data_IF_162262255535
#
_entry.id   IF_162262255535
#
_cell.length_a   1.000
_cell.length_b   1.000
_cell.length_c   1.000
_cell.angle_alpha   90.00
_cell.angle_beta   90.00
_cell.angle_gamma   90.00
#
_symmetry.space_group_name_H-M   'P 1'
#
loop_
_entity.id
_entity.type
_entity.pdbx_description
1 polymer ?
#
# COMPACT_ATOMS: atom_id res chain seq x y z
N UNK A 1 -1.92 -2.72 17.80
CA UNK A 1 -3.58 -1.25 17.19
C UNK A 1 -5.19 -2.45 16.85
N UNK A 2 -5.93 -2.10 17.71
CA UNK A 2 -7.33 -2.92 17.28
C UNK A 2 -7.73 -2.79 16.29
N UNK A 3 -7.95 -1.60 15.91
CA UNK A 3 -8.56 -0.73 14.81
C UNK A 3 -7.77 -1.57 13.48
N UNK A 4 -6.58 -1.46 13.49
CA UNK A 4 -5.97 -2.30 12.03
C UNK A 4 -6.30 -4.01 12.14
N UNK A 5 -6.31 -4.16 13.15
CA UNK A 5 -6.55 -5.60 13.19
C UNK A 5 -7.87 -6.38 12.71
N UNK A 6 -8.96 -5.21 12.76
CA UNK A 6 -10.35 -5.78 11.62
C UNK A 6 -9.94 -5.72 10.73
N UNK A 7 -9.02 -4.52 10.09
CA UNK A 7 -8.80 -4.36 8.98
C UNK A 7 -8.29 -6.02 7.61
N UNK A 8 -7.50 -6.59 8.72
CA UNK A 8 -6.94 -7.47 7.94
C UNK A 8 -7.44 -8.57 7.30
N UNK A 9 -8.51 -9.11 8.11
CA UNK A 9 -9.92 -9.61 7.55
C UNK A 9 -10.19 -9.14 6.04
N UNK A 10 -10.40 -7.75 6.09
CA UNK A 10 -10.80 -6.99 4.76
C UNK A 10 -10.43 -7.15 3.68
N UNK A 11 -8.84 -6.96 3.88
CA UNK A 11 -7.36 -7.20 3.15
C UNK A 11 -7.61 -8.13 2.79
N UNK A 12 -7.26 -9.20 3.67
CA UNK A 12 -7.16 -10.44 3.05
C UNK A 12 -8.33 -11.32 2.37
N UNK A 13 -9.86 -11.29 2.12
CA UNK A 13 -10.49 -11.13 1.66
C UNK A 13 -10.53 -11.04 0.31
N UNK A 14 -10.36 -9.57 0.21
CA UNK A 14 -10.08 -9.11 -0.89
C UNK A 14 -9.61 -9.20 -1.79
N UNK A 15 -7.99 -10.06 -1.04
CA UNK A 15 -6.76 -10.43 -2.47
C UNK A 15 -7.44 -12.03 -2.44
N UNK A 16 -7.77 -12.64 -1.69
CA UNK A 16 -8.51 -14.09 -1.99
C UNK A 16 -9.41 -13.80 -3.35
N UNK A 17 -10.29 -13.53 -3.18
CA UNK A 17 -11.26 -13.25 -4.07
C UNK A 17 -10.51 -12.73 -5.57
N UNK A 18 -9.11 -12.27 -6.09
CA UNK A 18 -8.86 -12.14 -7.05
C UNK A 18 -8.15 -13.42 -7.70
N UNK A 19 -7.81 -13.06 -9.26
CA UNK A 19 -7.19 -13.68 -9.76
C UNK A 19 -5.77 -14.01 -9.61
N UNK A 20 -5.21 -13.82 -8.70
CA UNK A 20 -3.83 -14.18 -8.21
C UNK A 20 -3.50 -15.49 -7.75
N UNK A 21 -1.89 -15.94 -8.36
CA UNK A 21 -1.17 -17.50 -7.87
C UNK A 21 -1.39 -17.46 -5.96
N UNK A 22 -1.71 -18.83 -5.64
CA UNK A 22 -1.92 -18.82 -4.53
C UNK A 22 -0.77 -18.57 -3.67
N UNK A 23 0.37 -19.09 -4.39
CA UNK A 23 2.03 -18.36 -3.75
C UNK A 23 2.18 -16.90 -3.78
N UNK A 24 1.77 -16.26 -4.62
CA UNK A 24 1.38 -14.64 -4.31
C UNK A 24 0.75 -13.97 -3.02
N UNK A 25 -0.31 -14.70 -3.33
CA UNK A 25 -1.07 -14.47 -2.00
C UNK A 25 -0.73 -14.66 -0.97
N UNK A 26 -0.07 -16.03 -0.49
CA UNK A 26 0.45 -16.49 0.86
C UNK A 26 1.72 -15.34 0.76
N UNK A 27 2.38 -15.08 0.09
CA UNK A 27 3.64 -14.45 0.20
C UNK A 27 3.09 -12.82 0.77
N UNK A 28 1.88 -12.02 -0.06
CA UNK A 28 1.24 -11.14 0.51
C UNK A 28 1.64 -10.77 1.70
N UNK A 29 0.62 -12.05 2.17
CA UNK A 29 -0.19 -12.12 3.58
C UNK A 29 1.00 -11.79 4.70
N UNK A 30 2.37 -12.61 4.23
CA UNK A 30 3.43 -12.36 5.41
C UNK A 30 4.15 -11.02 4.93
N UNK A 31 4.63 -10.51 4.34
CA UNK A 31 4.69 -9.09 4.45
C UNK A 31 4.59 -7.70 4.59
N UNK A 32 5.35 -6.68 4.86
CA UNK A 32 4.94 -5.16 5.19
C UNK A 32 3.83 -4.99 4.60
N UNK A 33 3.83 -5.22 3.27
CA UNK A 33 2.54 -4.41 2.29
C UNK A 33 1.54 -4.56 2.79
N UNK A 34 0.91 -5.56 3.19
CA UNK A 34 -0.19 -6.22 4.08
C UNK A 34 -0.62 -5.66 5.22
N UNK A 35 0.49 -5.16 6.14
CA UNK A 35 -0.23 -4.33 7.48
C UNK A 35 0.22 -2.75 7.12
N UNK A 36 0.99 -2.23 5.91
CA UNK A 36 1.04 -1.22 5.23
C UNK A 36 -0.86 -0.83 4.94
N UNK A 37 -1.10 -1.38 3.84
CA UNK A 37 -2.71 -1.10 3.70
C UNK A 37 -3.57 -1.20 4.77
N UNK A 38 -3.60 -2.36 5.65
CA UNK A 38 -4.21 -2.49 6.62
C UNK A 38 -4.86 -1.26 7.32
N UNK A 39 -3.04 -0.68 7.88
CA UNK A 39 -3.05 0.00 8.60
C UNK A 39 -3.87 1.81 7.98
N UNK A 40 -3.26 2.00 6.33
CA UNK A 40 -4.29 2.99 5.44
C UNK A 40 -5.44 2.34 5.81
N UNK A 41 -6.55 1.58 5.37
CA UNK A 41 -7.45 1.31 5.61
C UNK A 41 -8.23 1.59 7.19
N UNK A 42 -7.86 1.30 8.00
CA UNK A 42 -8.36 1.61 9.35
C UNK A 42 -8.32 2.82 9.98
N UNK A 43 -7.66 3.65 9.12
CA UNK A 43 -7.29 5.71 10.16
C UNK A 43 -7.72 6.41 8.54
N UNK A 44 -7.98 5.33 7.09
CA UNK A 44 -8.10 6.67 5.99
C UNK A 44 -6.80 7.47 5.82
N UNK A 45 -5.70 7.02 5.59
CA UNK A 45 -4.39 7.24 6.06
C UNK A 45 -3.75 7.00 4.24
N UNK A 46 -2.97 7.38 3.46
CA UNK A 46 -2.69 7.63 2.26
C UNK A 46 -1.16 7.07 2.12
N UNK A 47 -1.39 5.71 1.07
CA UNK A 47 -0.09 5.07 0.97
C UNK A 47 0.63 5.58 -0.12
N UNK A 48 1.72 6.01 0.63
CA UNK A 48 3.05 6.17 -0.52
C UNK A 48 3.73 5.13 -1.20
N UNK A 49 4.19 4.81 -2.56
CA UNK A 49 4.72 4.20 -2.99
C UNK A 49 5.65 4.30 -4.13
N UNK A 50 6.54 3.81 -4.39
CA UNK A 50 7.24 3.87 -5.59
C UNK A 50 6.79 2.93 -7.18
N UNK A 51 6.10 1.85 -6.04
CA UNK A 51 5.33 0.61 -7.45
C UNK A 51 4.20 1.40 -8.25
N UNK A 52 4.14 1.03 -9.25
CA UNK A 52 2.75 1.44 -10.07
C UNK A 52 1.91 0.21 -10.24
N UNK A 53 0.24 0.45 -10.62
CA UNK A 53 -0.58 -0.59 -10.36
C UNK A 53 0.38 -1.47 -12.09
N UNK A 54 -0.43 -2.48 -11.84
CA UNK A 54 0.31 -4.04 -12.73
C UNK A 54 -0.78 -4.97 -12.75
N UNK A 55 -0.57 -5.18 -14.06
CA UNK A 55 -1.06 -6.59 -14.35
C UNK A 55 -0.44 -7.89 -14.66
N UNK A 56 -0.46 -8.36 -13.05
CA UNK A 56 0.45 -9.43 -12.95
C UNK A 56 -0.29 -10.39 -11.64
N UNK A 57 -0.41 -11.65 -12.38
CA UNK A 57 -1.10 -12.80 -11.44
C UNK A 57 -0.10 -12.91 -10.38
N UNK A 58 1.54 -13.19 -10.54
CA UNK A 58 2.34 -13.59 -9.74
C UNK A 58 2.75 -12.80 -8.71
N UNK A 59 2.46 -11.44 -8.53
CA UNK A 59 3.03 -10.34 -7.40
C UNK A 59 1.99 -9.43 -7.49
N UNK A 60 1.32 -9.20 -5.86
CA UNK A 60 0.40 -8.13 -5.77
C UNK A 60 1.41 -7.44 -5.57
N UNK A 61 0.42 -6.32 -6.53
CA UNK A 61 1.19 -4.67 -6.01
C UNK A 61 0.62 -3.83 -5.02
N UNK A 62 1.29 -2.90 -4.40
CA UNK A 62 0.26 -1.97 -3.52
C UNK A 62 -0.50 -1.59 -4.09
N UNK A 63 -0.41 -0.48 -5.33
CA UNK A 63 -1.34 -0.06 -5.75
C UNK A 63 -3.08 -0.70 -6.49
N UNK A 64 -2.31 -1.98 -6.77
CA UNK A 64 -3.76 -2.72 -7.23
C UNK A 64 -4.52 -3.23 -5.80
N UNK A 65 -3.89 -3.07 -4.63
CA UNK A 65 -4.61 -3.50 -3.70
C UNK A 65 -5.48 -2.43 -3.31
N UNK A 66 -5.00 -0.72 -3.16
CA UNK A 66 -5.22 0.17 -2.54
C UNK A 66 -6.49 0.32 -3.66
N UNK A 67 -6.51 0.60 -5.02
CA UNK A 67 -7.65 0.58 -6.19
C UNK A 67 -8.75 -0.50 -5.36
N UNK A 68 -8.29 -1.34 -5.13
CA UNK A 68 -9.67 -2.60 -5.21
C UNK A 68 -9.94 -2.19 -3.54
N UNK A 69 -9.70 -1.75 -2.41
CA UNK A 69 -10.04 -1.48 -1.77
C UNK A 69 -10.12 -0.22 -1.28
N UNK A 70 -10.81 1.04 -2.70
CA UNK A 70 -10.54 2.60 -2.56
C UNK A 70 -9.87 3.05 -0.75
N UNK A 71 -8.37 2.62 -1.06
CA UNK A 71 -7.27 3.27 0.02
C UNK A 71 -6.95 4.07 -0.99
N UNK A 72 -6.39 5.51 -1.09
CA UNK A 72 -5.59 6.59 -1.46
C UNK A 72 -3.97 6.51 -1.42
N UNK A 73 -3.84 6.16 -2.59
CA UNK A 73 -2.47 6.10 -2.79
C UNK A 73 -1.96 7.16 -3.61
N UNK A 74 -0.67 7.63 -3.71
CA UNK A 74 0.05 8.36 -4.69
C UNK A 74 1.73 8.04 -4.52
N UNK A 75 2.40 8.82 -5.54
CA UNK A 75 3.79 8.48 -5.63
C UNK A 75 4.49 9.72 -4.69
N UNK A 76 5.47 9.35 -3.98
CA UNK A 76 6.79 10.09 -3.51
C UNK A 76 6.96 11.13 -3.87
N UNK A 77 7.07 11.45 -5.58
CA UNK A 77 7.31 12.80 -6.17
C UNK A 77 5.60 13.53 -5.99
N UNK A 78 4.73 12.96 -5.70
CA UNK A 78 3.48 13.52 -6.37
C UNK A 78 3.33 13.81 -4.69
N UNK A 79 3.14 12.97 -3.72
CA UNK A 79 3.73 13.61 -2.22
C UNK A 79 3.94 14.64 -1.64
N UNK A 80 5.77 14.97 -2.16
CA UNK A 80 6.52 15.99 -2.12
C UNK A 80 6.33 17.56 -3.02
N UNK A 81 5.33 17.37 -4.02
CA UNK A 81 5.06 18.17 -4.55
C UNK A 81 3.86 18.95 -3.53
N UNK A 82 2.72 17.53 -3.14
CA UNK A 82 1.64 18.35 -2.92
C UNK A 82 1.95 19.03 -1.31
N UNK A 83 2.72 18.63 -0.67
CA UNK A 83 3.03 18.95 0.46
C UNK A 83 4.55 19.86 0.51
N UNK A 84 4.55 20.50 -0.63
CA UNK A 84 5.60 21.43 -0.96
C UNK A 84 6.74 21.54 -0.36
N UNK A 85 7.57 20.50 -0.21
CA UNK A 85 8.41 19.89 0.43
C UNK A 85 9.77 20.59 -0.32
N UNK A 86 10.78 21.22 0.74
CA UNK A 86 11.99 21.92 0.12
C UNK A 86 13.21 21.29 0.89
N UNK A 87 14.24 20.74 0.01
CA UNK A 87 15.13 20.49 0.52
C UNK A 87 16.26 21.50 0.24
N UNK A 88 16.66 21.77 1.58
CA UNK A 88 17.61 22.75 1.52
C UNK A 88 19.20 22.31 2.22
N UNK A 89 20.10 22.82 1.43
CA UNK A 89 21.35 21.92 1.80
C UNK A 89 21.69 23.28 2.85
N UNK A 90 22.31 22.23 3.78
CA UNK A 90 23.02 22.64 5.14
C UNK A 90 24.47 23.45 4.57
N UNK A 91 24.79 23.79 5.48
CA UNK A 91 26.16 24.57 5.63
C UNK A 91 27.34 23.69 5.73
N UNK A 92 27.93 23.05 5.03
CA UNK A 92 29.21 21.94 5.13
C UNK A 92 29.82 22.92 6.82
N UNK A 93 30.09 21.90 7.89
CA UNK A 93 30.40 22.74 9.05
C UNK A 93 32.05 22.78 8.22
#
# INVERSE_FOLDING_TARGET
>A
DAQVATQFGAVSTWITGQQYEPAAINTFLQVADFYLIAHALARGQTVVTHELPANSVKRIKIPNVCIGLNVRFMTPFEMLRRERAKFVLGRSA
#
